data_IF_931743035385
#
_entry.id   IF_931743035385
#
_cell.length_a   1.000
_cell.length_b   1.000
_cell.length_c   1.000
_cell.angle_alpha   90.00
_cell.angle_beta   90.00
_cell.angle_gamma   90.00
#
_symmetry.space_group_name_H-M   'P 1'
#
loop_
_entity.id
_entity.type
_entity.pdbx_description
1 polymer ?
#
# COMPACT_ATOMS: atom_id res chain seq x y z
N UNK A 1 -33.21 -44.25 -37.37
CA UNK A 1 -32.92 -43.79 -36.06
C UNK A 1 -32.01 -42.43 -36.34
N UNK A 2 -32.27 -41.34 -36.62
CA UNK A 2 -31.73 -40.52 -37.05
C UNK A 2 -32.20 -39.14 -36.31
N UNK A 3 -31.49 -38.50 -35.24
CA UNK A 3 -32.10 -37.40 -34.63
C UNK A 3 -31.28 -36.08 -34.95
N UNK A 4 -32.18 -35.87 -35.53
CA UNK A 4 -32.30 -33.68 -36.37
C UNK A 4 -32.71 -33.12 -35.13
N UNK A 5 -31.84 -32.88 -34.35
CA UNK A 5 -32.06 -31.53 -33.15
C UNK A 5 -30.89 -30.93 -33.02
N UNK A 6 -30.33 -30.03 -33.80
CA UNK A 6 -29.31 -29.03 -32.57
C UNK A 6 -29.71 -27.60 -33.22
N UNK A 7 -30.61 -27.72 -33.87
CA UNK A 7 -31.40 -25.88 -33.94
C UNK A 7 -31.85 -25.27 -32.74
N UNK A 8 -32.61 -26.05 -32.37
CA UNK A 8 -33.39 -25.64 -31.36
C UNK A 8 -32.35 -24.99 -29.72
N UNK A 9 -31.58 -25.64 -29.45
CA UNK A 9 -30.24 -25.22 -28.45
C UNK A 9 -29.63 -24.17 -29.06
N UNK A 10 -29.28 -23.92 -30.06
CA UNK A 10 -28.58 -22.39 -30.29
C UNK A 10 -29.75 -21.11 -30.44
N UNK A 11 -30.88 -21.27 -30.78
CA UNK A 11 -31.76 -20.03 -31.04
C UNK A 11 -31.80 -19.60 -29.06
N UNK A 12 -32.00 -20.77 -28.07
CA UNK A 12 -32.26 -20.34 -26.98
C UNK A 12 -30.93 -19.70 -26.04
N UNK A 13 -29.63 -20.26 -26.37
CA UNK A 13 -28.37 -19.78 -26.30
C UNK A 13 -28.68 -18.11 -26.39
N UNK A 14 -28.51 -17.41 -27.72
CA UNK A 14 -28.53 -16.45 -27.93
C UNK A 14 -29.36 -15.57 -28.00
N UNK A 15 -30.80 -16.17 -27.74
CA UNK A 15 -32.09 -15.21 -26.54
C UNK A 15 -31.61 -14.46 -24.97
N UNK A 16 -30.71 -15.74 -24.12
CA UNK A 16 -30.43 -15.36 -22.74
C UNK A 16 -29.65 -14.20 -22.94
N UNK A 17 -28.32 -14.41 -23.62
CA UNK A 17 -27.25 -13.27 -24.19
C UNK A 17 -27.82 -11.96 -24.26
N UNK A 18 -28.25 -11.90 -24.85
CA UNK A 18 -29.74 -10.65 -25.48
C UNK A 18 -30.02 -9.55 -24.66
N UNK A 19 -31.03 -10.64 -23.26
CA UNK A 19 -31.50 -9.93 -22.34
C UNK A 19 -30.51 -9.41 -21.32
N UNK A 20 -29.55 -9.55 -21.61
CA UNK A 20 -28.47 -8.81 -20.24
C UNK A 20 -27.79 -7.48 -20.88
N UNK A 21 -28.39 -7.46 -21.89
CA UNK A 21 -27.45 -5.91 -22.86
C UNK A 21 -28.74 -5.13 -23.03
N UNK A 22 -29.74 -4.95 -22.12
CA UNK A 22 -31.08 -4.00 -22.19
C UNK A 22 -31.33 -3.77 -21.15
N UNK A 23 -30.87 -3.04 -19.60
CA UNK A 23 -31.48 -2.65 -18.78
C UNK A 23 -30.76 -1.22 -18.99
N UNK A 24 -30.71 0.17 -19.07
CA UNK A 24 -30.52 1.26 -18.96
C UNK A 24 -31.28 1.85 -18.18
N UNK A 25 -31.09 3.11 -17.31
CA UNK A 25 -31.38 4.27 -17.42
C UNK A 25 -30.52 5.36 -17.79
N UNK A 26 -31.08 6.68 -18.61
CA UNK A 26 -30.67 7.91 -19.16
C UNK A 26 -30.35 9.11 -18.34
N UNK A 27 -29.68 9.24 -18.70
CA UNK A 27 -29.21 11.21 -18.14
C UNK A 27 -28.48 11.65 -17.41
N UNK A 28 -27.48 12.03 -17.90
CA UNK A 28 -26.49 13.45 -17.19
C UNK A 28 -25.30 13.09 -17.36
N UNK A 29 -24.12 13.55 -17.46
CA UNK A 29 -22.79 13.55 -18.02
C UNK A 29 -22.03 13.46 -16.72
N UNK A 30 -21.61 12.13 -16.70
CA UNK A 30 -19.78 12.37 -15.91
C UNK A 30 -19.52 10.89 -16.68
N UNK A 31 -18.09 10.97 -17.36
CA UNK A 31 -18.11 9.81 -18.21
C UNK A 31 -16.80 8.53 -16.97
N UNK A 32 -17.89 8.15 -16.61
CA UNK A 32 -17.40 6.83 -15.34
C UNK A 32 -17.79 5.80 -16.22
N UNK A 33 -16.43 5.42 -15.90
CA UNK A 33 -16.26 3.73 -16.18
C UNK A 33 -17.50 2.71 -15.93
N UNK A 34 -18.18 2.08 -16.90
CA UNK A 34 -18.98 1.32 -16.44
C UNK A 34 -18.52 -0.11 -15.80
N UNK A 35 -17.39 -0.15 -15.42
CA UNK A 35 -16.82 -1.48 -14.40
C UNK A 35 -17.38 -1.36 -13.10
N UNK A 36 -17.59 -2.07 -12.89
CA UNK A 36 -18.25 -2.79 -10.84
C UNK A 36 -16.76 -2.16 -10.22
N UNK A 37 -16.70 -1.92 -8.82
CA UNK A 37 -15.36 -1.63 -8.45
C UNK A 37 -14.93 -2.84 -8.12
N UNK A 38 -15.12 -4.01 -7.72
CA UNK A 38 -14.60 -5.70 -8.06
C UNK A 38 -13.93 -5.39 -9.13
N UNK A 39 -14.54 -5.43 -10.64
CA UNK A 39 -13.64 -5.52 -11.92
C UNK A 39 -12.63 -4.63 -12.10
N UNK A 40 -13.16 -3.18 -11.48
CA UNK A 40 -12.10 -1.97 -11.75
C UNK A 40 -10.49 -2.75 -10.75
N UNK A 41 -10.74 -3.15 -9.60
CA UNK A 41 -9.58 -3.92 -8.64
C UNK A 41 -8.89 -5.26 -8.97
N UNK A 42 -9.55 -6.32 -10.19
CA UNK A 42 -8.99 -7.41 -10.48
C UNK A 42 -8.41 -6.64 -12.01
N UNK A 43 -8.68 -5.70 -12.56
CA UNK A 43 -8.50 -5.14 -13.69
C UNK A 43 -7.04 -4.20 -13.26
N UNK A 44 -6.74 -4.09 -12.17
CA UNK A 44 -5.60 -2.85 -11.48
C UNK A 44 -4.46 -3.65 -10.99
N UNK A 45 -5.23 -4.85 -10.28
CA UNK A 45 -4.25 -6.17 -9.99
C UNK A 45 -3.42 -6.73 -11.27
N UNK A 46 -4.09 -7.22 -12.16
CA UNK A 46 -3.24 -7.79 -13.20
C UNK A 46 -2.66 -6.87 -14.25
N UNK A 47 -3.10 -5.28 -14.13
CA UNK A 47 -2.35 -4.66 -14.65
C UNK A 47 -0.61 -4.10 -13.57
N UNK A 48 -0.83 -4.21 -12.58
CA UNK A 48 0.37 -4.23 -11.56
C UNK A 48 1.44 -5.35 -11.44
N UNK A 49 0.65 -6.65 -11.41
CA UNK A 49 1.07 -7.75 -11.96
C UNK A 49 2.44 -8.22 -13.25
N UNK A 50 2.18 -6.73 -14.18
CA UNK A 50 2.72 -6.79 -14.95
C UNK A 50 3.70 -6.07 -15.51
N UNK A 51 3.84 -5.18 -14.28
CA UNK A 51 4.54 -4.01 -14.06
C UNK A 51 5.86 -3.90 -13.92
N UNK A 52 6.62 -3.44 -14.88
CA UNK A 52 8.24 -3.93 -15.19
C UNK A 52 8.82 -2.56 -14.32
N UNK A 53 8.74 -1.73 -14.27
CA UNK A 53 8.98 -0.40 -13.80
C UNK A 53 7.53 0.60 -13.03
N UNK A 54 7.87 1.60 -12.17
CA UNK A 54 7.19 2.27 -11.52
C UNK A 54 8.20 3.58 -10.97
N UNK A 55 7.84 5.03 -11.12
CA UNK A 55 7.91 6.17 -10.84
C UNK A 55 7.21 6.09 -9.38
N UNK A 56 7.87 6.43 -8.45
CA UNK A 56 7.19 6.53 -6.96
C UNK A 56 7.67 7.79 -5.87
N UNK A 57 6.36 8.20 -5.64
CA UNK A 57 6.07 9.06 -5.13
C UNK A 57 5.71 8.82 -3.35
N UNK A 58 6.32 8.78 -2.41
CA UNK A 58 6.22 8.76 -0.77
C UNK A 58 6.07 10.04 -0.31
N UNK A 59 4.72 10.16 0.44
CA UNK A 59 4.74 11.27 1.65
C UNK A 59 4.23 10.67 2.89
N UNK A 60 4.52 10.82 3.92
CA UNK A 60 3.94 10.21 4.99
C UNK A 60 4.14 11.54 5.98
N UNK A 61 3.23 11.49 6.90
CA UNK A 61 3.29 12.64 8.01
C UNK A 61 2.58 11.79 9.35
N UNK A 62 3.16 11.76 10.58
CA UNK A 62 2.48 11.52 11.56
C UNK A 62 3.12 12.32 12.57
N UNK A 63 2.67 11.72 14.14
CA UNK A 63 2.65 12.42 15.29
C UNK A 63 2.81 11.07 16.51
N UNK A 64 3.63 11.39 17.82
CA UNK A 64 4.05 10.23 18.27
C UNK A 64 4.57 11.24 19.70
N UNK A 65 4.48 10.39 20.68
CA UNK A 65 5.43 10.44 21.89
C UNK A 65 6.79 9.86 21.62
N UNK A 66 7.95 10.86 21.46
CA UNK A 66 9.23 10.21 22.32
C UNK A 66 9.84 10.18 23.21
N UNK A 67 10.21 9.26 23.54
CA UNK A 67 10.44 8.88 25.10
C UNK A 67 11.89 9.09 24.90
N UNK A 68 12.35 10.10 25.77
CA UNK A 68 13.79 10.68 25.39
C UNK A 68 14.74 9.44 26.34
N UNK A 69 15.40 8.84 26.07
CA UNK A 69 16.44 8.15 26.78
C UNK A 69 17.77 8.80 26.91
N UNK A 70 17.83 9.43 28.26
CA UNK A 70 18.94 9.91 28.38
C UNK A 70 20.03 8.93 28.54
N UNK A 71 21.35 8.98 27.51
CA UNK A 71 22.21 8.11 27.77
C UNK A 71 23.25 8.27 28.91
N UNK A 72 22.95 8.35 30.17
CA UNK A 72 23.35 9.04 31.64
C UNK A 72 22.80 7.66 32.24
N UNK A 73 24.23 7.16 32.67
CA UNK A 73 24.18 5.94 33.79
C UNK A 73 23.06 6.15 34.71
N UNK A 74 22.30 4.94 34.60
CA UNK A 74 21.11 4.95 35.63
C UNK A 74 21.51 5.65 37.36
N UNK A 75 21.34 6.86 37.71
CA UNK A 75 20.91 6.97 38.93
C UNK A 75 19.90 7.22 39.24
N UNK A 76 19.27 6.52 40.60
CA UNK A 76 18.31 6.02 40.67
C UNK A 76 16.73 7.40 40.73
N UNK A 77 16.05 7.52 40.31
CA UNK A 77 15.34 9.21 40.26
C UNK A 77 14.29 9.76 39.05
N UNK A 78 15.69 9.51 37.87
CA UNK A 78 14.36 10.08 36.48
C UNK A 78 13.81 9.56 36.10
N UNK A 79 12.35 10.48 36.59
CA UNK A 79 11.23 9.68 36.00
C UNK A 79 11.47 10.15 33.62
N UNK A 80 11.22 9.67 32.98
CA UNK A 80 11.47 9.88 31.93
C UNK A 80 10.44 10.82 31.57
N UNK A 81 10.82 11.95 30.68
CA UNK A 81 10.32 12.80 29.91
C UNK A 81 10.00 12.65 28.41
N UNK A 82 8.82 12.10 28.51
CA UNK A 82 8.07 11.98 27.50
C UNK A 82 7.98 13.57 26.43
N UNK A 83 8.04 13.37 24.89
CA UNK A 83 8.04 15.12 24.40
C UNK A 83 7.46 14.73 23.16
N UNK A 84 6.39 15.24 23.16
CA UNK A 84 5.39 15.27 21.89
C UNK A 84 6.05 15.40 20.57
N UNK A 85 5.90 14.91 19.48
CA UNK A 85 6.86 15.08 18.04
C UNK A 85 6.03 15.05 17.50
N UNK A 86 6.37 15.35 16.37
CA UNK A 86 5.64 15.36 14.82
C UNK A 86 7.19 14.82 13.85
N UNK A 87 7.08 13.65 12.84
CA UNK A 87 7.66 13.27 11.90
C UNK A 87 6.98 13.73 10.49
N UNK A 88 8.03 14.23 9.52
CA UNK A 88 7.42 13.87 7.79
C UNK A 88 8.28 13.38 7.15
N UNK A 89 7.89 12.47 6.60
CA UNK A 89 8.85 11.66 5.35
C UNK A 89 8.45 12.06 3.92
N UNK A 90 8.76 12.67 3.29
CA UNK A 90 8.78 12.56 1.55
C UNK A 90 10.15 11.62 0.84
N UNK A 91 9.58 11.21 -0.09
CA UNK A 91 10.95 10.62 -0.86
C UNK A 91 10.10 10.53 -2.65
N UNK A 92 10.97 10.07 -3.13
CA UNK A 92 10.31 10.00 -4.83
C UNK A 92 12.22 8.98 -5.55
N UNK A 93 11.49 8.37 -5.90
CA UNK A 93 12.16 7.67 -7.02
C UNK A 93 11.75 6.64 -7.79
N UNK A 94 12.75 5.89 -8.71
CA UNK A 94 11.90 5.00 -9.87
C UNK A 94 12.79 3.30 -9.30
N UNK A 95 11.73 2.62 -9.75
CA UNK A 95 11.64 1.27 -9.49
C UNK A 95 12.37 0.89 -10.84
N UNK A 96 12.69 -0.59 -11.43
CA UNK A 96 12.91 -1.30 -12.27
C UNK A 96 12.88 -3.12 -11.67
N UNK A 97 12.28 -3.43 -11.77
CA UNK A 97 12.57 -4.92 -11.62
C UNK A 97 12.92 -5.33 -12.22
N UNK A 98 13.77 -6.80 -11.67
CA UNK A 98 13.54 -7.16 -10.20
C UNK A 98 14.39 -6.40 -9.16
N UNK A 99 15.82 -5.69 -10.15
CA UNK A 99 16.51 -5.55 -9.41
C UNK A 99 17.58 -4.37 -9.11
N UNK A 100 16.71 -2.98 -9.70
CA UNK A 100 17.26 -1.63 -9.99
C UNK A 100 15.88 -1.02 -9.16
N UNK A 101 16.54 -0.01 -8.40
CA UNK A 101 15.80 0.99 -7.73
C UNK A 101 17.22 2.26 -7.30
N UNK A 102 16.24 3.86 -7.37
CA UNK A 102 16.83 4.63 -6.80
C UNK A 102 16.13 5.41 -6.49
N UNK A 103 16.34 5.49 -5.21
CA UNK A 103 15.60 6.69 -4.05
C UNK A 103 15.82 7.71 -3.55
N UNK A 104 14.90 8.72 -3.67
CA UNK A 104 15.85 9.73 -2.48
C UNK A 104 14.67 9.88 -1.32
N UNK A 105 14.73 10.04 0.25
CA UNK A 105 14.47 10.67 0.95
C UNK A 105 14.79 11.45 1.65
N UNK A 106 13.87 12.36 2.28
CA UNK A 106 14.05 12.91 3.39
C UNK A 106 12.91 12.85 4.36
N UNK A 107 13.59 13.21 5.58
CA UNK A 107 12.83 12.66 7.34
C UNK A 107 12.91 14.01 8.26
N UNK A 108 11.77 14.26 8.26
CA UNK A 108 11.79 15.88 9.05
C UNK A 108 11.40 15.30 10.60
N UNK A 109 12.47 15.52 11.39
CA UNK A 109 11.63 15.12 13.17
C UNK A 109 11.49 16.62 13.44
N UNK A 110 9.83 17.12 13.91
CA UNK A 110 10.13 17.87 14.71
C UNK A 110 9.84 17.75 16.59
N UNK A 111 10.76 18.27 17.52
CA UNK A 111 10.41 17.18 18.67
C UNK A 111 9.99 18.68 19.69
N UNK A 112 8.73 18.89 20.28
CA UNK A 112 8.74 19.76 21.19
C UNK A 112 9.60 19.64 22.38
N UNK A 113 10.42 20.97 22.18
CA UNK A 113 11.44 20.90 23.69
C UNK A 113 12.60 20.58 22.76
N UNK A 114 12.72 19.85 21.53
CA UNK A 114 13.75 19.23 21.51
C UNK A 114 14.36 19.79 20.11
N UNK A 115 15.97 19.54 19.63
CA UNK A 115 15.81 19.79 18.17
C UNK A 115 15.29 19.13 17.00
N UNK A 116 14.52 20.13 16.20
CA UNK A 116 14.51 19.65 14.94
C UNK A 116 15.26 19.32 14.16
N UNK A 117 15.33 17.88 13.57
CA UNK A 117 16.58 17.80 12.73
C UNK A 117 15.56 17.34 11.39
N UNK A 118 15.97 17.50 10.16
CA UNK A 118 16.08 17.31 8.81
C UNK A 118 17.32 16.00 8.54
N UNK A 119 16.91 14.77 7.44
CA UNK A 119 17.96 14.05 7.32
C UNK A 119 17.85 13.62 5.70
N UNK A 120 18.61 13.71 4.92
CA UNK A 120 18.52 13.79 3.52
C UNK A 120 19.09 11.86 3.26
N UNK A 121 18.44 11.56 2.70
CA UNK A 121 19.12 9.70 2.24
C UNK A 121 19.44 9.70 0.78
N UNK A 122 20.07 9.39 0.08
CA UNK A 122 20.24 8.41 -1.43
C UNK A 122 20.03 7.24 -1.33
N UNK A 123 19.46 6.18 -1.53
CA UNK A 123 19.66 5.03 -2.06
C UNK A 123 19.63 4.60 -3.41
N UNK A 124 20.42 3.67 -3.84
CA UNK A 124 20.48 2.93 -5.24
C UNK A 124 20.70 1.64 -5.29
N UNK A 125 19.49 0.64 -5.54
CA UNK A 125 19.99 -0.95 -5.34
C UNK A 125 20.29 -1.55 -7.00
N UNK A 126 21.45 -2.04 -6.97
CA UNK A 126 21.54 -2.27 -8.59
C UNK A 126 22.03 -4.10 -7.88
N UNK A 127 21.49 -4.89 -7.88
CA UNK A 127 21.56 -6.49 -8.49
C UNK A 127 21.61 -6.70 -6.91
N UNK A 128 23.08 -6.86 -6.41
CA UNK A 128 23.25 -7.66 -4.88
C UNK A 128 23.54 -6.56 -4.05
N UNK A 129 24.41 -5.24 -4.50
CA UNK A 129 24.98 -4.09 -4.02
C UNK A 129 23.38 -3.06 -3.75
N UNK A 130 23.84 -2.61 -2.80
CA UNK A 130 23.12 -1.32 -2.05
C UNK A 130 24.05 0.13 -2.03
N UNK A 131 23.84 0.99 -2.57
CA UNK A 131 24.74 2.19 -2.46
C UNK A 131 23.61 3.60 -1.66
N UNK A 132 24.24 3.88 -0.48
CA UNK A 132 23.97 4.65 0.38
C UNK A 132 24.73 5.78 0.43
N UNK A 133 24.38 6.97 0.14
CA UNK A 133 24.41 8.73 0.57
C UNK A 133 24.03 8.59 1.79
N UNK A 134 25.10 8.90 2.38
CA UNK A 134 24.87 9.75 3.34
C UNK A 134 24.77 11.30 3.59
N UNK A 135 24.30 11.89 4.84
CA UNK A 135 24.27 13.73 4.32
C UNK A 135 25.47 14.54 3.78
N UNK A 136 26.51 14.02 3.88
CA UNK A 136 27.93 14.17 3.82
C UNK A 136 28.01 14.09 2.19
N UNK A 137 27.46 13.54 1.76
CA UNK A 137 27.12 13.55 0.17
C UNK A 137 28.15 11.88 -0.20
N UNK A 138 28.48 11.32 0.62
CA UNK A 138 29.80 10.14 0.89
C UNK A 138 28.78 8.72 1.07
N UNK A 139 29.25 7.84 -0.60
CA UNK A 139 28.69 6.80 -0.59
C UNK A 139 28.65 6.02 -0.14
N UNK A 140 28.59 4.60 0.31
CA UNK A 140 28.70 3.80 1.34
C UNK A 140 28.31 2.41 0.34
N UNK A 141 29.13 1.32 0.29
CA UNK A 141 28.56 -0.02 -0.52
C UNK A 141 27.93 -1.11 0.30
N UNK A 142 27.26 -1.69 0.46
CA UNK A 142 26.67 -2.71 1.24
C UNK A 142 26.12 -3.98 0.41
N UNK A 143 25.90 -5.03 0.82
CA UNK A 143 25.49 -6.17 0.19
C UNK A 143 24.22 -6.56 0.59
N UNK A 144 23.59 -6.23 -0.53
CA UNK A 144 21.69 -6.51 -0.25
C UNK A 144 21.40 -7.72 1.01
N UNK A 145 22.24 -8.38 0.95
CA UNK A 145 22.11 -9.76 1.97
C UNK A 145 22.26 -9.57 3.29
N UNK A 146 22.91 -8.25 4.00
CA UNK A 146 23.58 -7.26 5.14
C UNK A 146 22.36 -6.95 5.44
N UNK A 147 21.49 -6.60 4.61
CA UNK A 147 20.62 -5.85 5.34
C UNK A 147 19.12 -6.71 4.63
N UNK A 148 19.06 -7.69 4.49
CA UNK A 148 17.43 -8.76 4.63
C UNK A 148 16.88 -8.20 6.07
N UNK A 149 15.78 -7.99 5.35
CA UNK A 149 14.50 -7.88 6.74
C UNK A 149 14.68 -6.27 6.84
N UNK A 150 15.31 -5.40 6.42
CA UNK A 150 15.67 -3.70 6.50
C UNK A 150 15.51 -2.89 5.06
N UNK A 151 15.40 -3.35 4.12
CA UNK A 151 15.76 -3.12 2.53
C UNK A 151 14.80 -4.13 2.05
N UNK A 152 13.54 -4.51 1.81
CA UNK A 152 12.96 -4.91 0.70
C UNK A 152 12.25 -3.69 -0.09
N UNK A 153 12.55 -3.84 -1.65
CA UNK A 153 11.60 -3.26 -2.96
C UNK A 153 10.46 -3.79 -2.32
N UNK A 154 9.75 -2.25 -1.83
CA UNK A 154 8.45 -2.44 -1.77
C UNK A 154 7.11 -2.57 -3.02
N UNK A 155 7.86 -2.97 -4.16
CA UNK A 155 7.22 -3.91 -5.31
C UNK A 155 7.71 -5.09 -5.68
N UNK A 156 9.20 -5.90 -4.59
CA UNK A 156 9.58 -7.11 -5.19
C UNK A 156 8.40 -7.72 -4.70
N UNK A 157 7.48 -7.52 -4.06
CA UNK A 157 6.29 -8.68 -3.79
C UNK A 157 4.97 -8.73 -4.20
N UNK A 158 5.38 -8.03 -5.66
CA UNK A 158 4.17 -7.43 -6.64
C UNK A 158 4.50 -8.10 -7.41
N UNK A 159 4.69 -9.92 -7.34
CA UNK A 159 4.86 -10.38 -8.84
C UNK A 159 3.50 -10.65 -9.14
N UNK A 160 2.53 -10.94 -8.08
CA UNK A 160 1.16 -10.96 -7.96
C UNK A 160 0.32 -10.37 -6.61
N UNK A 161 0.40 -9.27 -6.86
CA UNK A 161 -0.73 -8.47 -6.07
C UNK A 161 -1.79 -9.56 -5.58
N UNK A 162 -2.13 -10.54 -4.90
CA UNK A 162 -3.32 -11.54 -5.38
C UNK A 162 -4.72 -10.43 -4.25
N UNK A 163 -5.43 -9.88 -4.54
CA UNK A 163 -6.25 -8.81 -4.34
C UNK A 163 -7.87 -9.82 -3.94
N UNK A 164 -7.37 -11.35 -4.41
CA UNK A 164 -8.48 -12.37 -3.98
C UNK A 164 -8.40 -12.03 -2.06
N UNK A 165 -7.22 -11.85 -1.40
CA UNK A 165 -7.10 -11.10 -0.11
C UNK A 165 -8.36 -10.04 0.13
N UNK A 166 -8.12 -9.69 -0.81
CA UNK A 166 -9.47 -8.18 -0.77
C UNK A 166 -10.80 -8.75 -0.70
N UNK A 167 -10.91 -9.73 -1.74
CA UNK A 167 -11.90 -10.12 -2.06
C UNK A 167 -12.76 -11.11 -0.39
N UNK A 168 -11.58 -11.62 0.13
CA UNK A 168 -12.03 -12.34 1.38
C UNK A 168 -12.30 -11.49 2.57
N UNK A 169 -11.44 -9.88 2.33
CA UNK A 169 -12.14 -9.28 3.57
C UNK A 169 -13.47 -8.18 3.22
N UNK A 170 -13.86 -8.65 2.39
CA UNK A 170 -14.83 -7.77 1.71
C UNK A 170 -16.16 -7.93 2.17
N UNK A 171 -16.60 -9.07 3.34
CA UNK A 171 -17.32 -9.34 4.01
C UNK A 171 -17.11 -8.14 5.42
N UNK A 172 -15.88 -7.70 5.76
CA UNK A 172 -15.30 -7.15 6.73
C UNK A 172 -15.31 -5.75 6.35
N UNK A 173 -15.23 -5.34 5.21
CA UNK A 173 -15.09 -3.93 4.64
C UNK A 173 -16.30 -3.25 4.11
N UNK A 174 -16.23 -1.78 4.26
CA UNK A 174 -17.52 -0.78 3.70
C UNK A 174 -16.48 -0.43 2.74
N UNK A 175 -16.94 -0.98 1.16
CA UNK A 175 -16.37 0.13 -0.09
C UNK A 175 -17.51 1.28 -0.09
N UNK A 176 -16.74 2.44 -0.49
CA UNK A 176 -17.38 3.78 -0.80
C UNK A 176 -16.51 3.92 -2.32
N UNK A 177 -17.48 3.99 -3.46
CA UNK A 177 -17.23 4.46 -5.24
C UNK A 177 -17.46 6.10 -4.80
N UNK A 178 -16.18 6.97 -5.15
CA UNK A 178 -16.86 8.28 -4.99
C UNK A 178 -16.55 8.99 -6.25
N UNK A 179 -16.49 8.09 -7.44
CA UNK A 179 -16.50 8.62 -8.89
C UNK A 179 -15.11 8.71 -9.42
N UNK A 180 -14.81 9.66 -10.23
CA UNK A 180 -13.67 9.75 -11.34
C UNK A 180 -13.06 11.16 -10.74
N UNK A 181 -11.90 10.96 -10.28
CA UNK A 181 -11.30 12.42 -9.98
C UNK A 181 -10.22 12.59 -10.81
N UNK A 182 -9.37 13.89 -11.02
CA UNK A 182 -7.50 13.89 -11.80
C UNK A 182 -6.62 13.87 -11.03
N UNK A 183 -5.96 12.65 -11.13
CA UNK A 183 -4.53 12.62 -10.40
C UNK A 183 -3.38 12.32 -11.14
N UNK A 184 -2.55 13.72 -11.45
CA UNK A 184 -1.23 13.88 -12.26
C UNK A 184 -1.77 14.06 -13.39
N UNK A 185 -2.80 14.72 -14.05
CA UNK A 185 -3.02 14.70 -15.23
C UNK A 185 -3.94 13.22 -15.81
N UNK A 186 -4.28 12.74 -14.89
CA UNK A 186 -4.87 11.12 -15.28
C UNK A 186 -6.01 11.26 -14.57
N UNK A 187 -7.29 10.54 -15.19
CA UNK A 187 -8.67 10.33 -14.77
C UNK A 187 -8.03 8.95 -14.07
N UNK A 188 -9.02 9.20 -12.78
CA UNK A 188 -9.00 7.88 -11.82
C UNK A 188 -10.20 7.62 -11.17
N UNK A 189 -10.51 6.64 -10.53
CA UNK A 189 -11.84 6.44 -9.94
C UNK A 189 -11.12 6.17 -8.33
N UNK A 190 -11.75 7.23 -7.27
CA UNK A 190 -11.38 7.35 -6.19
C UNK A 190 -12.46 6.31 -5.25
N UNK A 191 -11.59 5.18 -5.18
CA UNK A 191 -12.65 4.12 -4.13
C UNK A 191 -11.80 4.36 -2.28
N UNK A 192 -12.72 4.05 -1.88
CA UNK A 192 -12.26 4.29 -0.17
C UNK A 192 -12.75 2.40 0.37
N UNK A 193 -12.18 2.39 1.20
CA UNK A 193 -11.96 0.52 1.39
C UNK A 193 -12.28 1.02 3.35
N UNK A 194 -13.08 0.52 3.91
CA UNK A 194 -13.04 0.88 5.75
C UNK A 194 -12.72 -0.59 5.92
N UNK A 195 -11.35 -1.12 6.53
CA UNK A 195 -11.32 -2.43 7.08
C UNK A 195 -11.84 -2.23 8.84
N UNK A 196 -12.59 -3.38 8.85
CA UNK A 196 -12.88 -3.74 10.43
C UNK A 196 -12.04 -4.30 11.09
N UNK A 197 -11.59 -4.53 12.73
CA UNK A 197 -10.38 -5.05 12.87
C UNK A 197 -9.94 -6.31 12.85
N UNK A 198 -11.06 -7.05 12.17
CA UNK A 198 -11.02 -8.70 11.83
C UNK A 198 -10.07 -8.75 10.52
N UNK A 199 -10.76 -7.55 9.45
CA UNK A 199 -10.16 -7.28 8.15
C UNK A 199 -8.53 -6.98 8.33
N UNK A 200 -8.25 -6.01 9.73
CA UNK A 200 -7.41 -5.31 9.71
C UNK A 200 -6.68 -6.51 9.86
N UNK A 201 -6.87 -7.43 10.54
CA UNK A 201 -6.09 -8.24 11.42
C UNK A 201 -5.27 -9.06 10.61
N UNK A 202 -6.53 -9.58 9.73
CA UNK A 202 -6.24 -10.86 8.49
C UNK A 202 -5.71 -10.61 7.29
N UNK A 203 -5.26 -8.89 7.23
CA UNK A 203 -4.64 -8.20 5.96
C UNK A 203 -3.38 -8.26 6.81
N UNK A 204 -3.09 -7.81 7.87
CA UNK A 204 -1.43 -7.60 8.35
C UNK A 204 -0.85 -8.97 8.57
N UNK A 205 -2.01 -10.01 9.26
CA UNK A 205 -1.49 -11.20 9.18
C UNK A 205 -0.76 -12.42 8.11
N UNK A 206 -1.69 -12.20 7.22
CA UNK A 206 -1.73 -12.36 5.44
C UNK A 206 -0.30 -12.16 5.03
N UNK A 207 0.17 -10.77 5.41
CA UNK A 207 1.39 -10.02 4.30
C UNK A 207 2.75 -10.90 5.12
N UNK A 208 3.52 -11.25 4.73
CA UNK A 208 4.68 -11.28 5.15
C UNK A 208 5.91 -10.69 5.48
N UNK A 209 6.17 -9.70 4.34
CA UNK A 209 6.38 -8.55 4.55
C UNK A 209 6.20 -7.33 5.39
N UNK A 210 4.64 -7.10 5.74
CA UNK A 210 4.24 -6.26 6.97
C UNK A 210 4.69 -7.15 7.85
N UNK A 211 4.36 -8.49 8.09
CA UNK A 211 4.81 -8.91 9.28
C UNK A 211 6.03 -9.08 10.14
N UNK A 212 7.38 -8.89 8.98
CA UNK A 212 8.73 -9.35 8.98
C UNK A 212 9.29 -7.54 9.11
N UNK A 213 8.54 -6.56 9.07
CA UNK A 213 8.99 -4.81 9.08
C UNK A 213 7.84 -4.81 10.26
N UNK A 214 6.92 -4.97 10.81
CA UNK A 214 6.15 -4.64 12.09
C UNK A 214 6.65 -5.63 13.25
N UNK A 215 6.91 -6.58 13.08
CA UNK A 215 7.30 -7.35 14.37
C UNK A 215 6.37 -8.14 14.90
N UNK A 216 5.63 -9.44 15.07
CA UNK A 216 4.75 -9.57 15.78
C UNK A 216 3.64 -9.44 17.05
N UNK A 217 4.99 -8.76 17.78
CA UNK A 217 4.56 -8.15 19.08
C UNK A 217 3.91 -6.84 18.94
N UNK A 218 4.59 -6.23 17.64
CA UNK A 218 4.03 -4.69 17.73
C UNK A 218 2.50 -4.62 16.87
N UNK A 219 2.30 -5.43 16.11
CA UNK A 219 1.14 -6.05 15.22
C UNK A 219 -0.31 -5.88 15.87
N UNK A 220 -0.04 -7.14 17.66
CA UNK A 220 -0.90 -7.10 18.33
C UNK A 220 -0.97 -5.89 18.92
N UNK A 221 -0.25 -4.97 19.37
CA UNK A 221 0.02 -3.81 20.32
C UNK A 221 -0.75 -2.52 19.28
N UNK A 222 -1.02 -3.00 17.91
CA UNK A 222 -1.36 -1.50 16.86
C UNK A 222 -2.66 -2.27 17.14
N UNK A 223 -3.18 -3.58 16.70
CA UNK A 223 -5.00 -4.23 17.03
C UNK A 223 -5.33 -3.78 18.03
N UNK A 224 -4.59 -3.70 19.02
CA UNK A 224 -5.22 -3.85 20.53
C UNK A 224 -5.73 -2.47 20.85
N UNK A 225 -4.86 -1.24 20.14
CA UNK A 225 -4.77 0.02 20.87
C UNK A 225 -5.16 0.76 19.43
N UNK A 226 -5.80 0.07 18.12
CA UNK A 226 -6.99 0.82 17.43
C UNK A 226 -7.85 0.91 17.74
N UNK A 227 -8.15 2.13 18.17
CA UNK A 227 -9.68 2.62 18.41
C UNK A 227 -10.71 1.91 17.38
N UNK A 228 -11.51 1.24 17.53
CA UNK A 228 -12.89 0.86 16.87
C UNK A 228 -13.27 1.96 15.87
N UNK A 229 -12.37 1.16 14.17
CA UNK A 229 -13.12 1.84 13.62
C UNK A 229 -14.48 1.53 13.31
N UNK A 230 -15.67 2.42 14.16
CA UNK A 230 -16.67 2.16 13.83
C UNK A 230 -17.37 2.44 12.65
N UNK A 231 -17.03 1.34 11.21
CA UNK A 231 -17.59 1.08 9.96
C UNK A 231 -19.07 1.82 9.90
N UNK A 232 -19.76 2.99 10.31
CA UNK A 232 -20.62 3.06 9.90
C UNK A 232 -20.89 3.50 8.36
#
# INVERSE_FOLDING_TARGET
>A
MIHKRPAIVFIALVSILLLISACSPSTGGTSGSSLTVLQLLQNSSSAMSKLNSAHVDVKATGSGQAISSNTATPTTGSTPTTSNGTFSLTGNGDEALPNAESMQFAVTQNITNGTNTTSNLAQIVQGDKVYIQNTKGQWYVLDKSALKGYVDNPFSGINNPDLSLLIGLLQHTKITDNGVQSLNGQNLRHITIALDQVALKQFLSNNQQLLDILGQQNLNAIIDHTKAFNST
#
